data_IF_283691441265
#
_entry.id   IF_283691441265
#
_cell.length_a   1.000
_cell.length_b   1.000
_cell.length_c   1.000
_cell.angle_alpha   90.00
_cell.angle_beta   90.00
_cell.angle_gamma   90.00
#
_symmetry.space_group_name_H-M   'P 1'
#
loop_
_entity.id
_entity.type
_entity.pdbx_description
1 polymer ?
#
# COMPACT_ATOMS: atom_id res chain seq x y z
N UNK A 1 26.52 -36.70 -1.74
CA UNK A 1 25.47 -35.97 -1.53
C UNK A 1 25.59 -34.22 -1.03
N UNK A 2 24.63 -34.13 -1.73
CA UNK A 2 24.06 -32.54 -1.90
C UNK A 2 22.71 -31.79 -0.90
N UNK A 3 23.60 -31.31 0.02
CA UNK A 3 22.47 -30.82 1.11
C UNK A 3 22.74 -29.02 0.63
N UNK A 4 21.46 -28.74 1.19
CA UNK A 4 21.66 -27.00 0.72
C UNK A 4 20.62 -26.84 2.15
N UNK A 5 20.54 -26.35 3.33
CA UNK A 5 20.56 -25.36 4.15
C UNK A 5 20.56 -24.20 4.74
N UNK A 6 20.03 -23.67 5.65
CA UNK A 6 20.06 -22.08 6.42
C UNK A 6 20.73 -22.03 7.47
N UNK A 7 21.59 -21.08 7.62
CA UNK A 7 22.11 -21.37 9.22
C UNK A 7 21.75 -20.61 9.97
N UNK A 8 22.16 -20.26 11.25
CA UNK A 8 21.69 -19.26 12.21
C UNK A 8 21.77 -17.88 11.50
N UNK A 9 22.35 -17.21 10.89
CA UNK A 9 22.51 -16.43 10.47
C UNK A 9 21.05 -15.66 9.17
N UNK A 10 21.17 -16.92 8.78
CA UNK A 10 19.96 -17.11 7.97
C UNK A 10 20.68 -17.23 6.10
N UNK A 11 22.09 -17.40 6.21
CA UNK A 11 22.62 -17.62 5.17
C UNK A 11 22.27 -19.40 4.38
N UNK A 12 22.60 -19.04 2.83
CA UNK A 12 22.36 -20.00 2.73
C UNK A 12 23.59 -21.43 2.43
N UNK A 13 23.56 -22.09 3.11
CA UNK A 13 24.93 -23.48 3.39
C UNK A 13 24.70 -24.68 2.24
N UNK A 14 25.47 -24.45 0.97
CA UNK A 14 25.38 -26.09 0.17
C UNK A 14 26.94 -26.51 0.28
N UNK A 15 26.58 -27.96 0.87
CA UNK A 15 27.26 -28.59 1.05
C UNK A 15 27.41 -30.14 0.35
N UNK A 16 28.59 -30.35 -0.35
CA UNK A 16 29.27 -31.43 -1.12
C UNK A 16 29.81 -32.32 -0.48
N UNK A 17 29.08 -33.56 -0.45
CA UNK A 17 29.97 -34.57 -0.01
C UNK A 17 29.97 -35.53 -0.53
N UNK A 18 31.47 -36.69 -0.59
CA UNK A 18 32.18 -38.13 -0.92
C UNK A 18 31.92 -38.74 -0.14
N UNK A 19 32.69 -40.20 -0.31
CA UNK A 19 32.95 -41.07 0.73
C UNK A 19 34.62 -40.05 1.67
N UNK A 20 35.52 -39.56 0.66
CA UNK A 20 36.22 -38.94 1.42
C UNK A 20 36.61 -37.65 1.68
N UNK A 21 35.37 -36.79 1.15
CA UNK A 21 35.40 -35.06 0.69
C UNK A 21 34.38 -34.63 1.17
N UNK A 22 34.61 -33.37 1.89
CA UNK A 22 33.31 -32.50 1.76
C UNK A 22 33.66 -31.07 2.04
N UNK A 23 33.02 -30.60 0.94
CA UNK A 23 33.03 -29.41 0.85
C UNK A 23 32.01 -28.56 0.96
N UNK A 24 32.29 -27.02 1.62
CA UNK A 24 31.17 -26.05 1.85
C UNK A 24 31.07 -24.87 1.08
N UNK A 25 30.36 -24.46 0.96
CA UNK A 25 29.58 -23.10 0.09
C UNK A 25 28.95 -22.27 0.72
N UNK A 26 29.00 -20.88 1.74
CA UNK A 26 27.94 -20.40 2.08
C UNK A 26 27.85 -18.91 1.62
N UNK A 27 26.50 -18.71 0.98
CA UNK A 27 25.96 -17.60 -0.08
C UNK A 27 25.61 -16.74 1.58
N UNK A 28 25.92 -15.29 1.28
CA UNK A 28 25.52 -14.74 2.51
C UNK A 28 23.94 -14.20 2.28
N UNK A 29 23.07 -13.84 3.03
CA UNK A 29 22.16 -13.13 2.67
C UNK A 29 21.21 -12.26 3.46
N UNK A 30 21.35 -10.86 2.92
CA UNK A 30 21.32 -9.74 3.89
C UNK A 30 20.00 -9.83 3.34
N UNK A 31 19.05 -9.52 4.66
CA UNK A 31 17.92 -8.82 4.78
C UNK A 31 17.26 -7.61 5.03
N UNK A 32 17.04 -6.64 4.09
CA UNK A 32 16.88 -5.22 4.66
C UNK A 32 15.52 -5.33 4.88
N UNK A 33 15.68 -4.04 5.98
CA UNK A 33 15.00 -3.70 6.47
C UNK A 33 13.58 -3.00 6.29
N UNK A 34 12.54 -2.78 6.38
CA UNK A 34 11.64 -2.17 5.50
C UNK A 34 11.21 -0.58 5.77
N UNK A 35 11.45 0.24 4.61
CA UNK A 35 11.69 1.80 5.17
C UNK A 35 10.77 2.19 5.58
N UNK A 36 10.97 2.79 7.09
CA UNK A 36 10.04 3.88 7.65
C UNK A 36 9.10 4.47 7.17
N UNK A 37 8.36 4.46 6.14
CA UNK A 37 7.87 5.56 5.42
C UNK A 37 6.58 5.67 5.67
N UNK A 38 5.51 6.51 6.16
CA UNK A 38 4.35 6.47 6.56
C UNK A 38 3.75 7.08 5.68
N UNK A 39 2.35 6.40 5.22
CA UNK A 39 1.42 7.03 4.31
C UNK A 39 0.21 7.61 5.16
N UNK A 40 -0.01 8.85 5.02
CA UNK A 40 -1.50 9.23 5.33
C UNK A 40 -2.22 9.76 4.41
N UNK A 41 -3.31 10.38 4.43
CA UNK A 41 -4.31 11.31 3.46
C UNK A 41 -4.64 12.57 3.80
N UNK A 42 -4.77 13.14 3.52
CA UNK A 42 -5.31 14.95 3.63
C UNK A 42 -6.48 15.37 2.56
N UNK A 43 -7.50 15.52 3.11
CA UNK A 43 -8.58 14.90 4.52
C UNK A 43 -8.49 13.41 4.56
N UNK A 44 -8.30 12.33 5.77
CA UNK A 44 -8.73 11.64 5.84
C UNK A 44 -9.99 10.98 5.83
N UNK A 45 -10.63 11.85 6.09
CA UNK A 45 -12.05 12.44 6.28
C UNK A 45 -13.19 12.72 5.64
N UNK A 46 -14.19 12.31 4.68
CA UNK A 46 -14.85 13.08 3.81
C UNK A 46 -16.41 13.15 4.55
N UNK A 47 -16.99 14.42 5.02
CA UNK A 47 -18.06 14.61 5.38
C UNK A 47 -18.54 16.36 5.08
N UNK A 48 -20.05 16.45 4.96
CA UNK A 48 -20.87 15.45 4.92
C UNK A 48 -20.86 14.08 3.83
N UNK A 49 -21.77 13.40 3.73
CA UNK A 49 -21.58 13.21 2.67
C UNK A 49 -23.25 13.36 1.73
N UNK A 50 -22.60 14.34 0.84
CA UNK A 50 -23.13 14.99 0.26
C UNK A 50 -23.14 14.40 -1.42
N UNK A 51 -22.39 13.46 -2.21
CA UNK A 51 -22.27 13.08 -3.04
C UNK A 51 -21.40 14.21 -4.09
N UNK A 52 -20.46 15.14 -3.48
CA UNK A 52 -19.81 15.67 -3.72
C UNK A 52 -18.64 15.09 -3.79
N UNK A 53 -17.09 15.27 -5.32
CA UNK A 53 -16.55 15.00 -5.47
C UNK A 53 -15.32 15.88 -4.00
N UNK A 54 -14.34 15.53 -3.51
CA UNK A 54 -13.31 16.08 -2.90
C UNK A 54 -12.38 15.47 -2.91
N UNK A 55 -11.11 16.45 -3.57
CA UNK A 55 -9.23 16.44 -3.19
C UNK A 55 -9.09 15.63 -2.15
N UNK A 56 -8.23 14.76 -2.37
CA UNK A 56 -7.37 14.47 -1.18
C UNK A 56 -6.19 14.23 -1.70
N UNK A 57 -5.35 14.78 -0.65
CA UNK A 57 -3.78 14.14 -1.08
C UNK A 57 -2.64 13.48 -0.36
N UNK A 58 -2.00 12.28 -1.04
CA UNK A 58 -1.22 11.33 0.02
C UNK A 58 0.11 12.35 0.46
N UNK A 59 0.11 11.93 1.77
CA UNK A 59 1.28 12.65 2.64
C UNK A 59 2.04 11.69 3.18
N UNK A 60 3.14 11.90 2.32
CA UNK A 60 4.41 10.60 3.35
C UNK A 60 4.93 11.54 4.01
N UNK A 61 5.45 10.38 4.92
CA UNK A 61 6.29 10.88 6.44
C UNK A 61 7.73 10.18 6.12
N UNK A 62 8.84 10.48 6.06
CA UNK A 62 10.49 9.83 6.02
C UNK A 62 10.74 9.25 4.51
N UNK A 63 9.95 9.79 3.71
CA UNK A 63 10.70 9.65 2.32
C UNK A 63 11.94 10.62 2.31
N UNK A 64 11.84 11.57 2.36
CA UNK A 64 13.27 12.36 2.51
C UNK A 64 14.87 11.66 2.57
N UNK A 65 14.22 10.57 3.87
CA UNK A 65 15.50 9.92 3.74
C UNK A 65 16.02 9.11 3.17
N UNK A 66 15.01 9.10 1.75
CA UNK A 66 15.39 7.85 0.48
C UNK A 66 15.44 8.47 -0.67
N UNK A 67 16.70 9.47 -1.34
CA UNK A 67 16.46 10.33 -2.29
C UNK A 67 16.75 9.44 -3.46
N UNK A 68 16.65 8.43 -3.68
CA UNK A 68 16.83 6.81 -4.48
C UNK A 68 15.49 6.58 -4.81
N UNK A 69 14.22 6.61 -4.16
CA UNK A 69 12.99 5.85 -3.99
C UNK A 69 12.42 6.53 -4.91
N UNK A 70 11.20 5.30 -5.53
CA UNK A 70 10.19 5.56 -6.47
C UNK A 70 9.09 5.26 -5.66
N UNK A 71 8.19 6.10 -6.31
CA UNK A 71 7.03 5.64 -5.29
C UNK A 71 5.84 5.79 -7.02
N UNK A 72 4.82 4.59 -6.95
CA UNK A 72 3.50 4.66 -7.74
C UNK A 72 2.33 4.46 -6.73
N UNK A 73 1.02 5.36 -7.68
CA UNK A 73 -0.20 4.86 -6.89
C UNK A 73 -0.53 3.33 -7.61
N UNK A 74 -0.93 2.51 -6.68
CA UNK A 74 -1.25 1.23 -7.41
C UNK A 74 -2.48 0.43 -7.39
N UNK A 75 -3.17 1.52 -6.00
CA UNK A 75 -4.54 0.96 -6.14
C UNK A 75 -5.41 2.02 -5.52
N UNK A 76 -6.93 2.53 -5.76
CA UNK A 76 -7.76 3.16 -5.02
C UNK A 76 -8.87 2.70 -4.86
N UNK A 77 -9.54 1.78 -4.11
CA UNK A 77 -10.82 1.24 -4.15
C UNK A 77 -11.72 1.65 -2.74
N UNK A 78 -12.77 1.76 -3.09
CA UNK A 78 -13.96 1.60 -2.24
C UNK A 78 -14.25 -0.41 -1.62
N UNK A 79 -15.01 -0.21 -0.53
CA UNK A 79 -15.50 -1.02 0.18
C UNK A 79 -16.89 -1.46 0.12
N UNK A 80 -17.63 -0.14 -0.34
CA UNK A 80 -18.72 -0.46 -1.38
C UNK A 80 -19.00 -0.28 -2.69
N UNK A 81 -19.87 -0.62 -3.37
CA UNK A 81 -20.16 -0.18 -4.41
C UNK A 81 -20.11 0.86 -5.39
N UNK A 82 -19.81 1.22 -6.31
CA UNK A 82 -19.57 1.98 -6.76
C UNK A 82 -21.32 3.10 -7.31
N UNK A 83 -21.93 2.09 -7.85
CA UNK A 83 -22.85 2.04 -7.59
C UNK A 83 -24.12 1.00 -7.03
N UNK A 84 -24.96 1.43 -6.32
CA UNK A 84 -25.60 0.54 -5.09
C UNK A 84 -27.35 0.54 -5.59
N UNK A 85 -28.32 -0.04 -4.67
CA UNK A 85 -29.20 -0.26 -5.25
C UNK A 85 -30.57 0.99 -4.23
N UNK A 86 -29.42 2.22 -3.81
CA UNK A 86 -30.33 3.25 -3.33
C UNK A 86 -30.41 4.39 -4.53
N UNK A 87 -32.14 4.80 -4.12
CA UNK A 87 -32.20 6.10 -5.29
C UNK A 87 -31.50 7.23 -4.86
N UNK A 88 -30.60 7.38 -5.34
CA UNK A 88 -29.48 8.48 -5.21
C UNK A 88 -27.97 8.14 -5.41
N UNK A 89 -27.55 7.17 -5.62
CA UNK A 89 -25.87 6.80 -6.14
C UNK A 89 -25.76 7.13 -7.14
N UNK A 90 -24.43 7.84 -7.23
CA UNK A 90 -23.37 8.60 -8.30
C UNK A 90 -22.34 7.86 -8.56
N UNK A 91 -21.96 7.04 -9.96
CA UNK A 91 -21.09 6.56 -10.54
C UNK A 91 -19.68 7.30 -10.41
N UNK A 92 -18.69 6.70 -10.80
CA UNK A 92 -17.20 7.44 -10.62
C UNK A 92 -16.99 7.98 -9.46
N UNK A 93 -16.97 7.02 -8.53
CA UNK A 93 -16.48 7.40 -7.12
C UNK A 93 -14.96 8.14 -6.95
N UNK A 94 -14.07 7.56 -7.62
CA UNK A 94 -12.79 8.04 -7.45
C UNK A 94 -12.47 8.22 -9.34
N UNK A 95 -11.47 9.63 -9.12
CA UNK A 95 -11.78 10.53 -9.98
C UNK A 95 -10.46 10.62 -10.17
N UNK A 96 -9.70 11.01 -11.68
CA UNK A 96 -8.62 11.92 -11.46
C UNK A 96 -6.86 11.08 -10.84
N UNK A 97 -7.61 9.72 -10.38
CA UNK A 97 -6.42 9.09 -10.02
C UNK A 97 -5.59 8.23 -11.37
N UNK A 98 -4.31 8.48 -11.46
CA UNK A 98 -3.30 8.20 -12.84
C UNK A 98 -2.54 6.98 -11.90
N UNK A 99 -3.51 5.38 -12.23
CA UNK A 99 -2.87 4.24 -11.44
C UNK A 99 -1.71 4.04 -12.20
N UNK A 100 -0.83 3.80 -11.74
CA UNK A 100 0.66 3.18 -11.97
C UNK A 100 1.81 4.64 -12.23
N UNK A 101 1.23 5.65 -12.25
CA UNK A 101 1.93 6.76 -11.92
C UNK A 101 2.35 7.72 -10.43
N UNK A 102 3.59 8.43 -10.58
CA UNK A 102 3.61 9.58 -8.98
C UNK A 102 2.22 10.22 -8.99
N UNK A 103 1.14 10.02 -8.80
CA UNK A 103 -0.15 10.71 -8.37
C UNK A 103 -0.15 11.08 -7.32
N UNK A 104 -0.22 12.15 -6.29
CA UNK A 104 -0.63 12.28 -5.34
C UNK A 104 -2.03 12.88 -4.88
N UNK A 105 -2.89 13.39 -5.80
CA UNK A 105 -3.74 14.19 -6.01
C UNK A 105 -4.83 13.74 -6.71
N UNK A 106 -5.82 13.11 -5.87
CA UNK A 106 -6.88 12.66 -6.61
C UNK A 106 -8.33 13.22 -5.58
N UNK A 107 -9.37 12.40 -6.65
CA UNK A 107 -10.94 13.14 -6.21
C UNK A 107 -11.37 11.88 -5.91
N UNK A 108 -12.28 11.70 -4.62
CA UNK A 108 -12.79 10.88 -3.90
C UNK A 108 -14.44 11.57 -3.44
N UNK A 109 -15.18 11.32 -4.37
CA UNK A 109 -16.62 11.06 -4.14
C UNK A 109 -17.15 10.91 -1.94
N UNK A 110 -17.61 11.90 -1.86
CA UNK A 110 -17.69 12.07 -0.37
C UNK A 110 -19.56 11.70 0.31
N UNK A 111 -19.66 10.12 -0.29
CA UNK A 111 -20.99 9.55 -0.69
C UNK A 111 -20.56 8.32 0.32
N UNK A 112 -21.67 7.66 0.69
CA UNK A 112 -21.70 6.20 1.23
C UNK A 112 -23.53 5.80 1.10
N UNK A 113 -23.13 4.32 1.42
CA UNK A 113 -24.34 4.06 1.06
C UNK A 113 -25.30 3.54 2.45
N UNK A 114 -26.67 4.16 2.33
CA UNK A 114 -27.17 4.89 3.24
C UNK A 114 -27.82 3.80 4.93
N UNK A 115 -27.66 2.10 4.04
CA UNK A 115 -27.82 1.23 4.99
C UNK A 115 -26.89 0.31 5.63
N UNK A 116 -25.49 1.23 4.78
CA UNK A 116 -24.00 0.32 5.16
C UNK A 116 -23.52 1.18 6.49
N UNK A 117 -22.34 0.83 6.58
CA UNK A 117 -21.25 0.95 7.86
C UNK A 117 -20.70 2.39 7.43
N UNK A 118 -20.87 3.08 6.55
CA UNK A 118 -19.96 4.29 5.84
C UNK A 118 -18.85 3.71 4.99
N UNK A 119 -18.52 4.49 3.76
CA UNK A 119 -17.51 3.83 2.48
C UNK A 119 -15.70 4.49 2.96
N UNK A 120 -15.01 3.24 2.56
CA UNK A 120 -13.72 3.45 3.38
C UNK A 120 -13.07 3.20 1.92
N UNK A 121 -12.43 3.85 1.66
CA UNK A 121 -11.49 4.15 -0.09
C UNK A 121 -10.28 3.50 0.82
N UNK A 122 -9.79 2.64 -0.11
CA UNK A 122 -8.11 1.77 0.53
C UNK A 122 -7.23 2.67 -0.67
N UNK A 123 -6.08 3.04 -0.03
CA UNK A 123 -5.32 3.61 -1.52
C UNK A 123 -3.79 3.26 -1.07
N UNK A 124 -3.65 2.50 -1.72
CA UNK A 124 -2.25 1.70 -1.82
C UNK A 124 -1.20 2.62 -3.03
N UNK A 125 0.33 2.83 -2.32
CA UNK A 125 1.01 2.75 -3.22
C UNK A 125 2.75 1.67 -3.29
N UNK A 126 3.23 2.04 -4.05
CA UNK A 126 4.22 0.70 -4.57
C UNK A 126 5.55 1.52 -3.96
N UNK A 127 6.12 1.26 -3.22
CA UNK A 127 7.63 2.47 -2.33
C UNK A 127 8.87 1.25 -2.96
N UNK A 128 9.67 1.55 -4.14
CA UNK A 128 10.66 1.03 -4.37
C UNK A 128 11.83 1.88 -3.69
N UNK A 129 12.76 1.49 -2.12
CA UNK A 129 13.66 2.09 -1.95
C UNK A 129 14.94 2.89 -2.65
N UNK A 130 15.26 1.82 -3.68
CA UNK A 130 16.36 2.11 -4.71
C UNK A 130 17.89 1.27 -4.46
N UNK A 131 17.37 0.40 -3.06
CA UNK A 131 18.61 -0.25 -2.50
C UNK A 131 17.93 -1.55 -2.74
N UNK A 132 17.19 -2.02 -3.63
CA UNK A 132 16.43 -3.51 -4.11
C UNK A 132 15.17 -3.77 -3.21
N UNK A 133 14.72 -2.93 -2.56
CA UNK A 133 13.52 -3.39 -1.41
C UNK A 133 12.19 -2.53 -2.15
N UNK A 134 11.54 -3.59 -2.15
CA UNK A 134 9.64 -2.71 -2.59
C UNK A 134 8.85 -2.65 -0.94
N UNK A 135 8.25 -2.27 -1.14
CA UNK A 135 7.17 -2.29 0.17
C UNK A 135 5.92 -1.70 -0.55
N UNK A 136 4.67 -2.12 0.06
CA UNK A 136 3.35 -0.91 -0.14
C UNK A 136 3.13 -0.22 0.96
N UNK A 137 2.18 0.80 1.09
CA UNK A 137 2.10 1.96 1.53
C UNK A 137 0.53 1.67 1.89
N UNK A 138 0.22 1.56 2.59
CA UNK A 138 -1.70 1.51 2.46
C UNK A 138 -1.89 3.21 3.48
N UNK A 139 -3.09 3.46 3.16
CA UNK A 139 -3.93 4.44 3.84
C UNK A 139 -5.60 4.69 3.71
N UNK A 140 -6.39 4.76 4.55
CA UNK A 140 -7.73 4.92 4.16
C UNK A 140 -7.78 6.45 4.48
N UNK A 141 -9.29 6.69 3.72
CA UNK A 141 -10.11 7.98 3.39
C UNK A 141 -11.67 7.23 3.72
N UNK A 142 -11.80 7.97 4.51
CA UNK A 142 -12.99 7.33 5.08
C UNK A 142 -14.58 8.21 5.13
N UNK A 143 -15.98 7.86 4.89
CA UNK A 143 -16.97 8.51 4.09
C UNK A 143 -17.73 7.96 5.92
N UNK A 144 -17.76 8.33 7.28
CA UNK A 144 -18.42 7.56 8.18
C UNK A 144 -19.91 7.56 8.34
N UNK A 145 -20.62 6.82 8.39
CA UNK A 145 -22.64 6.48 9.08
C UNK A 145 -22.53 7.85 9.56
N UNK A 146 -22.30 7.83 10.43
CA UNK A 146 -21.93 8.85 12.08
C UNK A 146 -21.06 9.73 12.32
N UNK A 147 -21.13 10.72 12.22
CA UNK A 147 -20.29 11.57 13.47
C UNK A 147 -20.84 11.52 14.44
N UNK A 148 -20.17 10.33 15.55
CA UNK A 148 -20.37 10.55 16.77
C UNK A 148 -21.27 11.37 17.81
N UNK A 149 -22.35 11.66 18.38
CA UNK A 149 -22.70 12.13 19.25
C UNK A 149 -22.17 11.78 21.08
#
# INVERSE_FOLDING_TARGET
KLTVTEDDAGDIVVTVSTTDQTEELTVSVELLPKPPVTLTMDPDELWPPNHKMRAVTAVLEGLDCYPAATLKLVSVTSNEPDNGTGDGDTEDDIQEADIGTLDFEFLLRAERAGGGTGRVYAVVYELDDGEGMMSMLEADVTVPHDQGN
#
